data_IF_969206671537
#
_entry.id   IF_969206671537
#
_cell.length_a   1.000
_cell.length_b   1.000
_cell.length_c   1.000
_cell.angle_alpha   90.00
_cell.angle_beta   90.00
_cell.angle_gamma   90.00
#
_symmetry.space_group_name_H-M   'P 1'
#
loop_
_entity.id
_entity.type
_entity.pdbx_description
1 polymer ?
#
# COMPACT_ATOMS: atom_id res chain seq x y z
N UNK A 1 8.91 31.04 -23.36
CA UNK A 1 7.63 32.02 -22.90
C UNK A 1 8.40 31.31 -21.39
N UNK A 2 8.58 32.40 -20.30
CA UNK A 2 9.23 32.20 -18.97
C UNK A 2 7.99 32.31 -18.41
N UNK A 3 7.66 31.49 -17.41
CA UNK A 3 6.64 30.89 -16.68
C UNK A 3 6.84 31.49 -15.46
N UNK A 4 5.98 32.78 -14.92
CA UNK A 4 6.00 33.73 -13.78
C UNK A 4 5.46 33.06 -12.71
N UNK A 5 6.41 32.53 -11.76
CA UNK A 5 5.62 32.07 -10.74
C UNK A 5 5.21 32.74 -9.60
N UNK A 6 3.95 32.71 -8.55
CA UNK A 6 4.00 33.53 -7.22
C UNK A 6 3.36 32.48 -6.31
N UNK A 7 3.52 32.70 -5.11
CA UNK A 7 3.28 32.22 -3.75
C UNK A 7 1.79 32.69 -3.57
N UNK A 8 1.24 31.30 -2.80
CA UNK A 8 -0.61 31.23 -3.12
C UNK A 8 -0.36 32.18 -1.55
N UNK A 9 -1.11 33.03 -1.31
CA UNK A 9 -1.60 33.71 -0.04
C UNK A 9 -2.05 32.41 1.12
N UNK A 10 -3.35 32.00 0.44
CA UNK A 10 -3.63 30.58 1.83
C UNK A 10 -2.84 29.39 1.99
N UNK A 11 -2.00 29.07 0.87
CA UNK A 11 -1.48 27.30 1.41
C UNK A 11 0.15 27.47 1.21
N UNK A 12 0.48 28.93 1.03
CA UNK A 12 1.41 29.11 1.36
C UNK A 12 3.04 28.29 -0.12
N UNK A 13 2.51 27.90 -1.13
CA UNK A 13 2.83 27.07 -2.37
C UNK A 13 2.83 28.01 -3.77
N UNK A 14 4.15 27.41 -4.15
CA UNK A 14 4.68 28.30 -5.90
C UNK A 14 3.57 27.81 -6.43
N UNK A 15 3.18 28.60 -7.50
CA UNK A 15 1.71 28.55 -8.22
C UNK A 15 2.01 29.31 -9.45
N UNK A 16 1.52 28.72 -10.44
CA UNK A 16 2.15 29.51 -12.16
C UNK A 16 0.93 30.89 -11.80
N UNK A 17 1.23 31.90 -12.33
CA UNK A 17 0.86 33.28 -11.86
C UNK A 17 -0.56 33.26 -12.85
N UNK A 18 -1.90 33.16 -12.29
CA UNK A 18 -3.28 32.73 -13.45
C UNK A 18 -4.53 33.07 -12.07
N UNK A 19 -5.47 32.96 -12.41
CA UNK A 19 -6.67 33.26 -11.89
C UNK A 19 -6.97 32.63 -10.79
N UNK A 20 -6.13 31.63 -10.60
CA UNK A 20 -6.28 30.52 -9.25
C UNK A 20 -5.06 29.60 -9.00
N UNK A 21 -5.12 29.40 -7.98
CA UNK A 21 -3.61 28.26 -7.10
C UNK A 21 -4.05 27.15 -7.78
N UNK A 22 -3.23 26.71 -8.43
CA UNK A 22 -3.33 25.24 -8.99
C UNK A 22 -3.03 24.48 -7.65
N UNK A 23 -2.63 24.36 -6.50
CA UNK A 23 -2.60 23.67 -5.56
C UNK A 23 -3.33 23.46 -4.33
N UNK A 24 -4.57 24.84 -4.32
CA UNK A 24 -5.66 24.73 -3.06
C UNK A 24 -6.76 25.63 -3.98
N UNK A 25 -6.71 26.36 -5.30
CA UNK A 25 -8.08 26.74 -5.30
C UNK A 25 -8.02 28.27 -5.45
N UNK A 26 -7.25 28.60 -4.85
CA UNK A 26 -7.53 30.20 -4.02
C UNK A 26 -7.43 31.08 -5.10
N UNK A 27 -8.02 32.19 -5.36
CA UNK A 27 -7.94 33.09 -6.43
C UNK A 27 -6.85 34.15 -6.12
N UNK A 28 -5.98 34.90 -7.45
CA UNK A 28 -5.33 35.41 -7.11
C UNK A 28 -5.05 36.35 -8.01
N UNK A 29 -6.07 36.90 -8.85
CA UNK A 29 -6.35 37.81 -9.30
C UNK A 29 -6.99 38.97 -8.75
N UNK A 30 -6.35 40.08 -8.57
CA UNK A 30 -7.24 40.92 -7.72
C UNK A 30 -8.01 41.89 -8.95
N UNK A 31 -9.70 41.48 -8.67
CA UNK A 31 -10.06 43.07 -9.55
C UNK A 31 -9.95 44.30 -9.00
N UNK A 32 -10.45 45.06 -9.87
CA UNK A 32 -10.08 46.67 -9.87
C UNK A 32 -11.22 47.31 -8.83
N UNK A 33 -10.93 47.85 -8.04
CA UNK A 33 -11.70 48.92 -6.59
C UNK A 33 -10.94 50.04 -6.56
N UNK A 34 -11.14 50.89 -7.49
CA UNK A 34 -11.05 52.43 -7.35
C UNK A 34 -10.71 53.30 -6.34
N UNK A 35 -9.26 53.45 -5.87
CA UNK A 35 -8.75 54.63 -6.12
C UNK A 35 -9.79 55.67 -4.71
N UNK A 36 -9.15 56.66 -4.15
CA UNK A 36 -8.70 57.98 -3.61
C UNK A 36 -9.44 57.91 -1.91
N UNK A 37 -8.43 58.45 -0.81
CA UNK A 37 -7.39 60.25 -1.19
C UNK A 37 -6.04 60.01 -0.36
N UNK A 38 -4.82 60.06 -0.57
CA UNK A 38 -4.29 61.25 -0.50
C UNK A 38 -3.57 61.79 0.73
N UNK A 39 -2.89 62.18 1.57
CA UNK A 39 -1.53 62.71 1.32
C UNK A 39 -0.47 62.64 2.56
N UNK A 40 0.50 62.13 2.81
CA UNK A 40 2.08 63.16 3.17
C UNK A 40 3.00 62.13 3.48
N UNK A 41 3.95 62.42 2.02
CA UNK A 41 5.48 63.27 2.97
C UNK A 41 5.99 62.53 3.80
N UNK A 42 7.37 62.07 4.00
CA UNK A 42 8.58 62.67 3.17
C UNK A 42 10.23 61.49 3.26
N UNK A 43 11.00 61.66 2.41
CA UNK A 43 12.37 61.62 2.21
C UNK A 43 12.69 60.49 2.48
N UNK A 44 13.58 60.50 1.58
CA UNK A 44 14.79 59.17 0.99
C UNK A 44 16.25 59.12 1.48
N UNK A 45 17.32 58.32 0.82
CA UNK A 45 17.86 57.78 2.11
C UNK A 45 19.53 58.53 1.84
N UNK A 46 20.49 57.98 2.57
CA UNK A 46 21.35 56.97 1.45
C UNK A 46 22.20 55.92 2.23
N UNK A 47 23.00 54.73 2.20
CA UNK A 47 24.57 54.20 1.94
C UNK A 47 24.99 53.31 2.88
N UNK A 48 24.94 52.47 3.19
CA UNK A 48 25.80 51.34 3.18
C UNK A 48 27.14 50.99 3.99
N UNK A 49 27.86 49.71 3.43
CA UNK A 49 28.11 48.47 4.21
C UNK A 49 29.40 48.64 4.92
N UNK A 50 29.56 47.66 6.02
CA UNK A 50 30.88 46.82 6.51
C UNK A 50 30.60 46.43 7.73
N UNK A 51 31.58 45.00 8.48
CA UNK A 51 32.26 44.28 8.09
C UNK A 51 32.66 43.68 9.48
N UNK A 52 32.90 42.24 9.60
CA UNK A 52 33.21 41.60 10.52
C UNK A 52 33.58 41.85 11.91
N UNK A 53 33.35 41.00 13.11
CA UNK A 53 34.08 40.35 13.71
C UNK A 53 33.37 39.08 14.73
N UNK A 54 32.97 38.19 14.62
CA UNK A 54 33.65 36.77 15.44
C UNK A 54 34.29 36.70 16.90
N UNK A 55 33.14 36.28 17.81
CA UNK A 55 33.92 35.43 18.93
C UNK A 55 32.89 34.15 19.28
N UNK A 56 33.85 32.80 19.79
CA UNK A 56 33.03 31.78 19.99
C UNK A 56 32.15 32.24 21.69
N UNK A 57 31.22 30.95 21.85
CA UNK A 57 31.34 30.67 22.99
C UNK A 57 30.13 29.38 22.93
N UNK A 58 30.57 28.16 22.95
CA UNK A 58 29.98 26.61 22.99
C UNK A 58 29.26 26.31 24.05
N UNK A 59 28.07 25.79 23.52
CA UNK A 59 27.37 24.08 23.86
C UNK A 59 26.27 24.22 24.87
N UNK A 60 25.15 23.36 25.18
CA UNK A 60 24.15 23.74 24.49
C UNK A 60 23.07 23.13 25.51
N UNK A 61 21.30 23.92 24.93
CA UNK A 61 20.72 23.26 25.49
C UNK A 61 19.38 22.78 24.42
N UNK A 62 19.25 21.70 24.66
CA UNK A 62 18.23 20.49 24.16
C UNK A 62 16.83 21.71 24.62
N UNK A 63 15.91 21.71 23.16
CA UNK A 63 14.51 21.50 23.28
C UNK A 63 14.32 21.01 21.85
N UNK A 64 13.34 19.52 21.88
CA UNK A 64 12.79 19.24 20.38
C UNK A 64 11.82 19.93 19.90
N UNK A 65 12.09 20.27 18.81
CA UNK A 65 11.40 20.84 17.74
C UNK A 65 10.94 19.10 17.03
N UNK A 66 9.20 19.26 17.14
CA UNK A 66 8.80 18.14 17.08
C UNK A 66 8.46 18.56 15.33
N UNK A 67 9.34 17.43 14.82
CA UNK A 67 9.18 17.19 13.29
C UNK A 67 7.70 16.17 12.78
N UNK A 68 6.69 17.38 12.67
CA UNK A 68 5.52 16.50 12.24
C UNK A 68 6.25 15.29 11.58
N UNK A 69 5.57 14.18 12.71
CA UNK A 69 5.32 12.42 11.62
C UNK A 69 4.29 12.07 11.86
N UNK A 70 3.42 12.96 11.68
CA UNK A 70 1.95 12.26 12.08
C UNK A 70 0.65 12.01 10.71
N UNK A 71 1.13 11.03 9.88
CA UNK A 71 0.22 10.66 8.89
C UNK A 71 0.63 9.09 8.67
N UNK A 72 1.42 8.41 9.52
CA UNK A 72 2.36 7.21 9.42
C UNK A 72 1.71 6.15 10.74
N UNK A 73 1.22 6.26 11.72
CA UNK A 73 1.01 4.74 12.38
C UNK A 73 0.20 4.04 12.12
N UNK A 74 -1.26 4.15 11.25
CA UNK A 74 -1.58 2.94 10.32
C UNK A 74 -0.87 1.64 10.05
N UNK A 75 -0.11 2.83 8.40
CA UNK A 75 0.21 1.67 7.64
C UNK A 75 1.20 0.81 8.23
N UNK A 76 1.90 1.41 9.44
CA UNK A 76 2.98 0.03 10.52
C UNK A 76 2.15 -0.72 11.24
N UNK A 77 0.88 -0.49 11.65
CA UNK A 77 0.30 -1.55 11.98
C UNK A 77 -0.41 -2.39 11.12
N UNK A 78 -1.02 -2.20 10.15
CA UNK A 78 -0.86 -3.40 8.78
C UNK A 78 -0.35 -4.01 8.23
N UNK A 79 1.11 -3.99 8.25
CA UNK A 79 2.24 -4.23 7.85
C UNK A 79 2.86 -5.22 8.92
N UNK A 80 2.82 -4.82 10.33
CA UNK A 80 3.38 -5.38 11.18
C UNK A 80 2.46 -6.51 11.74
N UNK A 81 1.48 -6.87 11.63
CA UNK A 81 0.31 -7.43 11.35
C UNK A 81 0.71 -8.49 10.43
N UNK A 82 0.61 -8.38 9.40
CA UNK A 82 1.42 -9.33 8.18
C UNK A 82 2.92 -9.56 8.30
N UNK A 83 3.48 -9.37 8.84
CA UNK A 83 4.82 -9.87 9.29
C UNK A 83 5.04 -10.55 10.16
N UNK A 84 4.01 -10.63 11.52
CA UNK A 84 3.92 -11.32 12.65
C UNK A 84 3.02 -12.54 12.25
N UNK A 85 2.17 -12.59 10.78
CA UNK A 85 1.54 -13.76 10.85
C UNK A 85 2.29 -14.49 9.49
N UNK A 86 2.54 -13.54 8.33
CA UNK A 86 4.15 -14.53 8.00
C UNK A 86 5.00 -15.04 8.64
N UNK A 87 5.51 -14.36 9.86
CA UNK A 87 6.74 -15.32 10.69
C UNK A 87 6.19 -16.53 11.43
N UNK A 88 5.02 -16.46 12.00
CA UNK A 88 4.05 -17.82 11.83
C UNK A 88 4.06 -18.97 11.28
N UNK A 89 3.53 -18.76 10.11
CA UNK A 89 3.42 -19.38 9.24
C UNK A 89 4.57 -20.01 8.67
N UNK A 90 5.75 -19.29 8.17
CA UNK A 90 7.26 -19.41 8.02
C UNK A 90 7.71 -20.44 9.15
N UNK A 91 7.62 -20.75 10.66
CA UNK A 91 7.75 -21.34 11.25
C UNK A 91 6.92 -22.89 11.16
N UNK A 92 4.96 -22.71 11.11
CA UNK A 92 4.32 -23.56 10.69
C UNK A 92 4.14 -24.42 9.66
N UNK A 93 5.52 -23.58 8.49
CA UNK A 93 5.75 -24.48 7.20
C UNK A 93 6.85 -25.60 7.72
N UNK A 94 8.06 -25.13 7.98
CA UNK A 94 9.23 -25.69 8.72
C UNK A 94 8.66 -26.48 9.54
N UNK A 95 7.97 -26.54 10.63
CA UNK A 95 7.31 -27.31 11.53
C UNK A 95 7.66 -28.73 10.50
N UNK A 96 6.03 -28.58 9.91
CA UNK A 96 5.68 -29.90 8.93
C UNK A 96 7.18 -30.42 8.31
N UNK A 97 7.62 -29.66 7.39
CA UNK A 97 8.59 -30.23 6.88
C UNK A 97 9.99 -30.69 7.74
N UNK A 98 10.24 -30.29 8.55
CA UNK A 98 10.83 -31.42 9.21
C UNK A 98 10.03 -32.79 10.14
N UNK A 99 8.46 -32.49 10.13
CA UNK A 99 8.04 -33.46 10.68
C UNK A 99 7.60 -34.61 9.72
N UNK A 100 7.53 -34.38 8.31
CA UNK A 100 7.55 -35.13 7.25
C UNK A 100 9.29 -35.33 7.17
N UNK A 101 10.09 -35.15 7.18
CA UNK A 101 11.69 -35.85 7.30
C UNK A 101 11.89 -36.36 8.44
N UNK A 102 10.74 -36.79 9.50
CA UNK A 102 10.90 -37.43 10.64
C UNK A 102 12.05 -37.09 11.81
N UNK A 103 12.54 -35.66 11.54
CA UNK A 103 13.72 -35.18 12.77
C UNK A 103 12.74 -34.59 14.00
N UNK A 104 11.15 -34.78 13.90
CA UNK A 104 10.58 -33.88 15.42
C UNK A 104 9.86 -35.86 15.17
N UNK A 105 9.76 -35.81 16.73
CA UNK A 105 8.71 -36.31 17.56
C UNK A 105 7.00 -36.13 17.24
N UNK A 106 6.28 -36.93 17.30
CA UNK A 106 4.70 -36.72 16.67
C UNK A 106 4.27 -36.20 18.27
N UNK A 107 4.90 -36.13 19.27
CA UNK A 107 4.42 -35.62 20.60
C UNK A 107 4.83 -34.38 20.31
N UNK A 108 5.79 -34.13 19.85
CA UNK A 108 6.27 -32.47 20.33
C UNK A 108 5.90 -31.83 19.07
N UNK A 109 5.83 -32.56 17.70
CA UNK A 109 5.38 -31.97 16.70
C UNK A 109 3.61 -31.14 17.21
N UNK A 110 2.81 -32.17 17.29
CA UNK A 110 1.48 -31.83 17.92
C UNK A 110 1.33 -30.79 19.24
N UNK A 111 2.31 -30.52 19.96
CA UNK A 111 2.41 -29.64 20.92
C UNK A 111 2.76 -28.11 20.26
N UNK A 112 3.76 -27.84 19.28
CA UNK A 112 3.86 -26.44 18.73
C UNK A 112 3.09 -27.02 17.27
N UNK A 113 2.40 -27.26 17.70
CA UNK A 113 2.08 -27.69 15.56
C UNK A 113 0.27 -26.70 16.49
N UNK A 114 -0.24 -27.35 17.51
CA UNK A 114 -1.53 -26.55 18.23
C UNK A 114 -1.04 -25.13 18.78
N UNK A 115 0.44 -25.13 18.81
CA UNK A 115 0.65 -23.60 19.42
C UNK A 115 0.71 -22.29 18.05
N UNK A 116 1.05 -22.82 17.01
CA UNK A 116 1.51 -22.13 15.75
C UNK A 116 -0.06 -21.79 15.09
N UNK A 117 -0.87 -23.20 15.16
CA UNK A 117 -1.97 -23.27 14.95
C UNK A 117 -2.93 -22.11 15.41
N UNK A 118 -2.66 -21.89 16.51
CA UNK A 118 -3.94 -20.88 17.62
C UNK A 118 -3.50 -19.51 17.73
N UNK A 119 -1.88 -19.20 17.28
CA UNK A 119 -1.22 -18.55 16.74
C UNK A 119 -1.88 -17.71 15.92
N UNK A 120 -1.21 -18.25 14.85
CA UNK A 120 -2.26 -18.07 13.07
C UNK A 120 -3.76 -17.53 13.43
N UNK A 121 -4.37 -18.65 13.57
CA UNK A 121 -5.80 -18.18 14.08
C UNK A 121 -6.06 -16.73 14.42
N UNK A 122 -5.65 -16.63 15.79
CA UNK A 122 -5.46 -15.18 16.46
C UNK A 122 -5.45 -14.00 15.36
N UNK A 123 -3.97 -14.14 14.59
CA UNK A 123 -3.43 -13.09 14.01
C UNK A 123 -4.24 -13.02 12.87
N UNK A 124 -4.90 -14.16 12.03
CA UNK A 124 -5.31 -14.26 10.56
C UNK A 124 -6.95 -13.67 11.03
N UNK A 125 -7.73 -13.72 12.31
CA UNK A 125 -9.14 -12.81 12.60
C UNK A 125 -8.71 -11.63 12.77
N UNK A 126 -8.05 -10.94 13.56
CA UNK A 126 -7.72 -10.12 13.47
C UNK A 126 -7.74 -8.88 12.08
N UNK A 127 -6.79 -10.30 10.82
CA UNK A 127 -6.69 -9.61 9.66
C UNK A 127 -7.47 -9.63 8.88
N UNK A 128 -8.32 -10.56 9.26
CA UNK A 128 -9.85 -10.60 8.59
C UNK A 128 -10.91 -9.28 8.45
N UNK A 129 -10.70 -9.32 10.13
CA UNK A 129 -11.76 -7.83 10.57
C UNK A 129 -11.32 -6.63 10.01
N UNK A 130 -9.70 -6.38 9.71
CA UNK A 130 -9.87 -5.26 9.09
C UNK A 130 -9.66 -5.01 7.32
N UNK A 131 -9.70 -6.70 7.11
CA UNK A 131 -9.85 -6.09 5.18
C UNK A 131 -11.61 -6.19 5.45
N UNK A 132 -12.07 -6.76 5.94
CA UNK A 132 -13.87 -6.67 6.29
C UNK A 132 -13.99 -4.97 6.73
N UNK A 133 -13.40 -4.43 7.38
CA UNK A 133 -13.73 -2.84 7.66
C UNK A 133 -13.11 -1.85 6.18
N UNK A 134 -11.83 -2.43 5.64
CA UNK A 134 -11.50 -1.56 4.63
C UNK A 134 -12.37 -1.60 3.15
N UNK A 135 -12.91 -2.76 2.94
CA UNK A 135 -13.76 -3.36 2.00
C UNK A 135 -15.13 -2.77 2.13
N UNK A 136 -15.70 -2.70 3.70
CA UNK A 136 -16.57 -1.62 3.68
C UNK A 136 -16.79 -0.66 3.54
N UNK A 137 -15.41 0.03 3.86
CA UNK A 137 -15.45 1.75 3.84
C UNK A 137 -15.41 1.88 2.08
N UNK A 138 -14.76 0.97 1.51
CA UNK A 138 -14.34 1.12 -0.05
C UNK A 138 -15.91 1.26 -1.08
N UNK A 139 -16.50 0.08 -0.42
CA UNK A 139 -17.84 0.20 -1.13
C UNK A 139 -18.55 0.91 -0.46
N UNK A 140 -18.60 1.86 0.18
CA UNK A 140 -19.64 2.82 0.73
C UNK A 140 -19.09 4.14 0.32
N UNK A 141 -17.71 4.50 0.00
CA UNK A 141 -16.92 5.42 -0.96
C UNK A 141 -17.35 5.41 -2.41
N UNK A 142 -17.44 4.18 -2.77
CA UNK A 142 -18.10 3.79 -4.03
C UNK A 142 -19.08 4.22 -4.51
N UNK A 143 -20.01 3.83 -3.99
CA UNK A 143 -21.77 3.94 -3.55
C UNK A 143 -21.93 5.55 -3.50
N UNK A 144 -21.04 6.10 -2.69
CA UNK A 144 -20.73 7.73 -2.51
C UNK A 144 -20.72 8.61 -3.71
N UNK A 145 -19.74 8.25 -4.29
CA UNK A 145 -19.00 8.73 -6.09
C UNK A 145 -19.89 8.75 -6.32
N UNK A 146 -20.63 7.40 -6.75
CA UNK A 146 -21.77 6.81 -8.21
C UNK A 146 -23.07 7.94 -7.46
N UNK A 147 -23.56 7.83 -6.53
CA UNK A 147 -24.57 9.33 -5.84
C UNK A 147 -24.25 10.61 -6.38
N UNK A 148 -22.86 10.43 -6.38
CA UNK A 148 -22.40 12.38 -6.34
C UNK A 148 -22.72 12.58 -7.87
N UNK A 149 -21.95 11.50 -8.75
CA UNK A 149 -21.81 11.73 -9.99
C UNK A 149 -23.40 11.37 -10.26
N UNK A 150 -24.33 10.79 -10.53
CA UNK A 150 -25.77 10.87 -10.46
C UNK A 150 -26.65 12.34 -10.29
N UNK A 151 -26.35 12.92 -9.05
CA UNK A 151 -26.58 14.15 -8.76
C UNK A 151 -26.16 15.37 -9.77
N UNK A 152 -24.50 15.13 -9.49
CA UNK A 152 -23.92 16.40 -10.63
C UNK A 152 -24.40 15.89 -12.02
N UNK A 153 -24.82 14.78 -12.63
CA UNK A 153 -25.61 14.52 -14.09
C UNK A 153 -27.14 15.44 -13.91
N UNK A 154 -27.48 15.65 -13.17
CA UNK A 154 -28.57 16.04 -13.18
C UNK A 154 -28.70 17.46 -12.22
N UNK A 155 -27.49 18.34 -12.81
CA UNK A 155 -27.65 19.18 -12.33
C UNK A 155 -27.78 19.49 -10.96
N UNK A 156 -28.43 19.01 -10.03
CA UNK A 156 -28.42 19.30 -8.52
C UNK A 156 -27.37 19.97 -7.70
N UNK A 157 -26.18 19.19 -8.08
CA UNK A 157 -24.60 20.23 -7.73
C UNK A 157 -23.97 20.60 -9.18
N UNK A 158 -23.40 21.70 -8.24
CA UNK A 158 -22.36 22.28 -9.31
C UNK A 158 -20.70 21.61 -9.50
N UNK A 159 -20.48 21.87 -10.96
CA UNK A 159 -19.30 21.16 -10.96
C UNK A 159 -18.12 21.38 -9.76
N UNK A 160 -18.07 22.49 -9.41
CA UNK A 160 -16.95 22.87 -8.12
C UNK A 160 -17.24 21.69 -7.24
N UNK A 161 -18.37 21.42 -6.63
CA UNK A 161 -18.80 21.04 -5.41
C UNK A 161 -18.70 19.64 -5.59
N UNK A 162 -18.90 19.02 -6.97
CA UNK A 162 -18.68 17.47 -7.53
C UNK A 162 -16.89 17.12 -7.53
N UNK A 163 -16.52 18.25 -7.74
CA UNK A 163 -14.71 18.01 -8.13
C UNK A 163 -14.30 18.20 -6.40
N UNK A 164 -14.72 18.93 -5.64
CA UNK A 164 -14.18 18.99 -4.17
C UNK A 164 -14.14 17.57 -3.49
N UNK A 165 -15.81 17.32 -3.49
CA UNK A 165 -15.87 15.70 -2.97
C UNK A 165 -15.09 14.70 -3.71
N UNK A 166 -15.20 14.62 -4.92
CA UNK A 166 -14.89 13.64 -5.38
C UNK A 166 -13.42 13.65 -5.23
N UNK A 167 -12.44 14.67 -5.25
CA UNK A 167 -11.44 14.58 -4.67
C UNK A 167 -10.67 13.81 -3.70
N UNK A 168 -11.70 14.37 -2.50
CA UNK A 168 -11.78 13.87 -1.29
C UNK A 168 -11.85 12.43 -1.27
N UNK A 169 -13.15 11.92 -1.76
CA UNK A 169 -13.47 10.77 -1.22
C UNK A 169 -12.07 9.73 -2.60
N UNK A 170 -11.69 10.31 -3.79
CA UNK A 170 -10.60 9.41 -4.15
C UNK A 170 -9.28 9.50 -3.42
N UNK A 171 -8.89 10.09 -2.11
CA UNK A 171 -8.25 10.09 -1.80
C UNK A 171 -7.75 9.65 -0.87
N UNK A 172 -9.57 9.00 0.05
CA UNK A 172 -9.32 8.14 1.06
C UNK A 172 -9.45 6.78 0.28
N UNK A 173 -10.11 6.28 -0.73
CA UNK A 173 -9.77 5.25 -1.49
C UNK A 173 -8.78 5.21 -1.80
N UNK A 174 -7.37 5.88 -2.51
CA UNK A 174 -5.79 5.87 -2.55
C UNK A 174 -5.61 5.27 -1.14
N UNK A 175 -5.89 6.19 -0.12
CA UNK A 175 -5.03 5.38 0.91
C UNK A 175 -5.31 3.96 1.45
N UNK A 176 -6.65 3.65 1.23
CA UNK A 176 -7.21 2.14 1.42
C UNK A 176 -6.88 1.19 0.65
N UNK A 177 -6.80 1.85 -0.36
CA UNK A 177 -5.95 0.27 -1.69
C UNK A 177 -4.64 -0.30 -1.25
N UNK A 178 -3.52 0.54 -1.07
CA UNK A 178 -2.61 -0.02 -0.17
C UNK A 178 -2.55 -0.96 0.68
N UNK A 179 -3.63 -0.14 1.84
CA UNK A 179 -3.85 -1.26 3.15
C UNK A 179 -3.88 -2.19 2.90
N UNK A 180 -5.48 -2.38 2.32
CA UNK A 180 -6.06 -3.67 2.01
C UNK A 180 -4.99 -4.92 0.90
N UNK A 181 -4.38 -3.97 0.28
CA UNK A 181 -3.86 -4.92 -0.61
C UNK A 181 -2.45 -5.33 0.54
N UNK A 182 -1.95 -4.51 1.15
CA UNK A 182 -0.66 -5.82 2.35
C UNK A 182 -1.65 -6.61 3.05
N UNK A 183 -2.74 -6.40 4.14
CA UNK A 183 -3.68 -7.61 4.35
C UNK A 183 -4.23 -8.50 3.78
N UNK A 184 -3.88 -8.29 2.37
CA UNK A 184 -4.48 -9.91 1.14
C UNK A 184 -3.33 -10.60 1.23
N UNK A 185 -2.26 -9.94 1.51
CA UNK A 185 -0.98 -11.09 1.18
C UNK A 185 -0.42 -11.26 3.38
N UNK A 186 -1.36 -12.69 3.63
CA UNK A 186 -0.95 -13.27 4.48
C UNK A 186 0.51 -13.65 4.87
N UNK A 187 1.12 -14.00 4.14
CA UNK A 187 2.38 -15.03 3.24
C UNK A 187 3.68 -13.42 3.55
N UNK A 188 3.45 -12.70 3.35
CA UNK A 188 4.38 -11.52 2.66
C UNK A 188 5.38 -12.01 1.30
N UNK A 189 4.57 -12.84 0.84
CA UNK A 189 5.09 -13.60 -0.22
C UNK A 189 5.17 -11.90 -1.90
N UNK A 190 6.98 -12.24 -2.48
CA UNK A 190 6.53 -11.55 -3.85
C UNK A 190 5.86 -12.44 -4.75
N UNK A 191 5.24 -11.19 -5.84
CA UNK A 191 4.22 -12.36 -6.57
C UNK A 191 5.35 -12.94 -7.63
N UNK A 192 6.39 -12.94 -7.77
CA UNK A 192 7.45 -13.95 -8.65
C UNK A 192 7.53 -15.28 -7.71
N UNK A 193 7.48 -15.43 -6.43
CA UNK A 193 7.51 -16.42 -5.63
C UNK A 193 6.14 -17.53 -5.67
N UNK A 194 4.99 -17.07 -5.68
CA UNK A 194 4.02 -17.38 -5.34
C UNK A 194 3.93 -18.86 -5.80
N UNK A 195 3.88 -19.10 -6.75
CA UNK A 195 3.93 -20.34 -8.10
C UNK A 195 4.70 -21.61 -7.20
N UNK A 196 6.02 -20.89 -6.64
CA UNK A 196 7.21 -22.16 -6.20
C UNK A 196 6.65 -22.15 -4.19
N UNK A 197 6.02 -21.42 -4.14
CA UNK A 197 4.64 -21.09 -2.71
C UNK A 197 3.50 -22.45 -2.58
N UNK A 198 3.19 -22.22 -3.84
CA UNK A 198 2.13 -22.62 -4.25
C UNK A 198 2.14 -24.54 -3.98
N UNK A 199 3.39 -24.71 -5.06
CA UNK A 199 3.73 -26.21 -5.19
C UNK A 199 3.93 -26.69 -3.81
N UNK A 200 5.07 -25.78 -3.18
CA UNK A 200 5.56 -26.42 -2.00
C UNK A 200 4.35 -27.00 -1.13
N UNK A 201 3.23 -25.85 -0.99
CA UNK A 201 1.78 -26.50 -0.01
C UNK A 201 1.42 -27.60 -0.40
N UNK A 202 1.02 -28.07 -1.97
CA UNK A 202 0.58 -28.79 -2.78
C UNK A 202 1.25 -30.15 -2.60
N UNK A 203 2.48 -30.27 -2.49
CA UNK A 203 3.30 -31.04 -2.23
C UNK A 203 3.38 -32.10 -0.83
N UNK A 204 3.72 -30.74 0.05
CA UNK A 204 2.71 -31.25 1.51
C UNK A 204 1.59 -31.82 1.98
N UNK A 205 0.48 -31.18 1.02
CA UNK A 205 -0.72 -31.66 1.46
C UNK A 205 -0.85 -32.94 0.48
N UNK A 206 -0.18 -32.94 -0.62
CA UNK A 206 -0.16 -34.93 -1.37
C UNK A 206 0.48 -35.53 -0.10
N UNK A 207 1.60 -35.45 0.33
CA UNK A 207 2.05 -36.19 1.61
C UNK A 207 1.38 -36.80 2.37
N UNK A 208 0.34 -35.42 3.47
CA UNK A 208 -0.70 -36.11 4.06
C UNK A 208 -1.70 -36.40 4.17
N UNK A 209 -2.32 -36.49 2.35
CA UNK A 209 -3.33 -36.87 1.97
C UNK A 209 -2.75 -38.77 1.11
N UNK A 210 -1.87 -39.07 0.90
CA UNK A 210 -1.53 -40.09 0.93
C UNK A 210 -1.05 -41.06 1.64
N UNK A 211 -0.54 -40.07 2.54
CA UNK A 211 -0.21 -41.03 4.22
C UNK A 211 -1.32 -41.71 5.10
N UNK A 212 -1.12 -42.41 5.68
CA UNK A 212 -2.15 -42.85 6.52
C UNK A 212 -1.59 -43.12 8.18
N UNK A 213 -2.73 -43.22 9.04
CA UNK A 213 -2.64 -42.57 10.61
C UNK A 213 -1.53 -43.43 10.84
N UNK A 214 -1.43 -44.76 11.15
CA UNK A 214 -0.06 -45.68 11.45
C UNK A 214 1.46 -45.25 11.03
N UNK A 215 1.19 -44.99 9.74
CA UNK A 215 2.60 -43.94 9.06
C UNK A 215 3.14 -43.19 9.60
N UNK A 216 2.28 -41.77 10.13
CA UNK A 216 2.47 -40.98 10.86
C UNK A 216 2.46 -40.84 12.44
N UNK A 217 1.93 -41.75 12.98
CA UNK A 217 1.55 -42.19 14.17
C UNK A 217 1.14 -40.81 14.95
N UNK A 218 -0.25 -40.03 14.18
CA UNK A 218 -0.74 -39.22 14.57
C UNK A 218 -2.32 -39.64 14.93
N UNK A 219 -3.22 -38.62 15.72
CA UNK A 219 -4.16 -38.84 15.83
C UNK A 219 -5.04 -38.03 14.51
N UNK A 220 -6.26 -39.49 14.46
CA UNK A 220 -7.16 -38.98 12.76
C UNK A 220 -7.51 -37.44 12.89
N UNK A 221 -7.96 -36.65 14.08
CA UNK A 221 -8.55 -35.34 14.25
C UNK A 221 -7.06 -34.49 13.92
N UNK A 222 -6.27 -35.07 14.40
CA UNK A 222 -4.78 -34.19 14.19
C UNK A 222 -4.58 -34.04 12.60
N UNK A 223 -4.56 -35.11 12.26
CA UNK A 223 -4.09 -35.35 10.56
C UNK A 223 -5.25 -34.40 9.48
N UNK A 224 -6.47 -34.71 10.08
CA UNK A 224 -7.48 -33.84 9.39
C UNK A 224 -7.43 -32.63 9.49
N UNK A 225 -7.29 -32.15 11.41
CA UNK A 225 -6.95 -30.44 11.04
C UNK A 225 -5.72 -30.16 9.97
N UNK A 226 -4.53 -30.86 10.07
CA UNK A 226 -3.56 -30.40 9.15
C UNK A 226 -3.93 -30.50 7.23
N UNK A 227 -4.81 -31.24 6.72
CA UNK A 227 -5.10 -31.25 6.02
C UNK A 227 -6.20 -30.00 5.57
N UNK A 228 -6.87 -29.68 6.21
CA UNK A 228 -7.95 -28.69 6.10
C UNK A 228 -7.15 -27.23 6.40
N UNK A 229 -6.18 -27.12 7.44
CA UNK A 229 -5.04 -25.65 7.80
C UNK A 229 -4.12 -25.86 6.51
N UNK A 230 -3.47 -26.59 5.72
CA UNK A 230 -3.04 -26.81 4.11
C UNK A 230 -3.75 -26.07 2.55
N UNK A 231 -5.18 -26.64 3.22
CA UNK A 231 -6.29 -26.57 2.22
C UNK A 231 -6.53 -24.96 2.33
N UNK A 232 -6.96 -24.63 3.35
CA UNK A 232 -6.93 -23.01 3.81
C UNK A 232 -5.80 -22.17 3.24
N UNK A 233 -5.13 -22.64 3.81
CA UNK A 233 -3.27 -21.93 2.82
C UNK A 233 -3.82 -21.46 1.44
N UNK A 234 -3.74 -22.48 1.10
CA UNK A 234 -3.72 -22.43 -0.61
C UNK A 234 -5.58 -22.14 -1.45
N UNK A 235 -6.37 -21.84 -0.06
CA UNK A 235 -7.64 -21.02 -0.59
C UNK A 235 -6.79 -19.64 -0.51
N UNK A 236 -6.32 -18.91 0.98
CA UNK A 236 -6.29 -17.71 1.06
C UNK A 236 -4.85 -17.32 0.04
N UNK A 237 -4.02 -18.41 -0.90
CA UNK A 237 -3.11 -17.93 -2.25
C UNK A 237 -4.34 -17.69 -3.46
N UNK A 238 -5.10 -18.01 -3.50
CA UNK A 238 -5.75 -18.00 -4.69
C UNK A 238 -6.15 -16.61 -5.47
N UNK A 239 -6.22 -15.32 -4.24
CA UNK A 239 -6.51 -14.33 -4.99
C UNK A 239 -4.92 -13.55 -5.16
N UNK A 240 -3.69 -14.13 -4.69
CA UNK A 240 -2.76 -14.18 -5.02
C UNK A 240 -1.99 -14.66 -6.16
N UNK A 241 -2.32 -15.73 -6.54
CA UNK A 241 -2.40 -16.59 -8.17
C UNK A 241 -2.58 -15.78 -8.97
N UNK A 242 -4.14 -15.49 -8.42
CA UNK A 242 -4.93 -14.43 -9.59
C UNK A 242 -4.03 -13.26 -10.25
N UNK A 243 -3.57 -12.59 -9.32
CA UNK A 243 -2.63 -11.48 -9.23
C UNK A 243 -1.39 -11.53 -10.31
N UNK A 244 -0.63 -12.57 -9.95
CA UNK A 244 0.39 -13.92 -10.29
C UNK A 244 0.15 -13.72 -11.89
N UNK A 245 -1.00 -14.29 -12.15
CA UNK A 245 -1.32 -15.03 -13.32
C UNK A 245 -1.78 -13.80 -14.19
N UNK A 246 -2.09 -12.54 -14.07
CA UNK A 246 -2.88 -11.42 -14.74
C UNK A 246 -1.59 -10.63 -15.18
N UNK A 247 -0.60 -10.30 -14.43
CA UNK A 247 0.84 -9.73 -14.95
C UNK A 247 1.67 -10.50 -15.46
N UNK A 248 1.61 -12.00 -15.46
CA UNK A 248 2.20 -12.86 -16.25
C UNK A 248 1.90 -12.90 -17.51
N UNK A 249 0.52 -13.02 -17.34
CA UNK A 249 -0.16 -12.49 -19.19
C UNK A 249 0.11 -11.46 -19.97
N UNK A 250 -0.01 -10.49 -18.91
CA UNK A 250 0.14 -8.76 -19.60
C UNK A 250 1.58 -9.52 -20.42
N UNK A 251 2.68 -9.71 -19.39
CA UNK A 251 4.24 -9.96 -19.59
C UNK A 251 4.14 -10.80 -21.39
N UNK A 252 3.19 -12.00 -20.98
CA UNK A 252 3.08 -12.74 -22.43
C UNK A 252 2.51 -12.26 -23.78
N UNK A 253 1.32 -11.31 -23.57
CA UNK A 253 1.21 -10.64 -24.45
C UNK A 253 2.01 -9.11 -24.71
N UNK A 254 2.86 -8.64 -24.23
CA UNK A 254 4.22 -8.12 -24.71
C UNK A 254 5.08 -8.74 -25.33
N UNK A 255 5.56 -10.07 -25.15
CA UNK A 255 6.41 -10.37 -25.72
C UNK A 255 5.64 -11.13 -27.32
N UNK A 256 4.48 -11.59 -27.25
CA UNK A 256 4.01 -11.38 -28.44
C UNK A 256 4.06 -10.35 -29.19
N UNK A 257 3.42 -9.14 -28.99
CA UNK A 257 3.32 -8.11 -29.46
C UNK A 257 4.79 -7.49 -30.39
N UNK A 258 6.08 -7.53 -29.34
CA UNK A 258 7.38 -7.40 -30.08
C UNK A 258 7.69 -8.75 -31.15
N UNK A 259 7.47 -10.16 -30.69
CA UNK A 259 7.90 -11.02 -31.82
C UNK A 259 7.13 -10.71 -32.99
N UNK A 260 5.57 -9.92 -33.19
CA UNK A 260 4.82 -9.86 -34.67
C UNK A 260 5.71 -8.54 -35.34
N UNK A 261 6.46 -8.08 -34.41
CA UNK A 261 6.87 -6.68 -34.72
C UNK A 261 6.29 -5.24 -34.48
N UNK A 262 5.30 -5.25 -33.74
CA UNK A 262 4.45 -4.01 -33.40
C UNK A 262 5.26 -3.24 -32.34
N UNK A 263 6.15 -3.54 -31.28
CA UNK A 263 7.13 -3.03 -30.98
C UNK A 263 8.71 -2.60 -31.27
N UNK A 264 9.54 -2.01 -31.27
CA UNK A 264 10.52 -1.71 -30.77
C UNK A 264 11.20 -2.32 -29.88
N UNK A 265 12.71 -2.75 -30.00
CA UNK A 265 13.17 -3.92 -29.20
C UNK A 265 13.53 -2.73 -27.57
N UNK A 266 13.50 -1.35 -27.88
CA UNK A 266 13.39 -0.30 -26.60
C UNK A 266 12.36 -0.92 -25.83
N UNK A 267 11.58 -0.18 -26.81
CA UNK A 267 9.99 -0.03 -26.36
C UNK A 267 9.74 -1.42 -25.17
N UNK A 268 9.91 -2.60 -25.98
CA UNK A 268 9.81 -3.71 -25.55
C UNK A 268 10.64 -4.26 -24.12
N UNK A 269 11.78 -3.33 -24.25
CA UNK A 269 12.75 -3.72 -22.68
C UNK A 269 12.63 -2.79 -22.02
N UNK A 270 11.70 -1.19 -21.91
CA UNK A 270 11.22 -0.38 -21.40
C UNK A 270 9.65 -1.39 -20.57
N UNK A 271 8.80 -1.46 -21.36
CA UNK A 271 7.51 -2.12 -20.90
C UNK A 271 7.81 -3.54 -19.85
N UNK A 272 8.39 -4.37 -20.53
CA UNK A 272 9.16 -5.20 -19.67
C UNK A 272 9.50 -4.98 -18.22
N UNK A 273 10.67 -4.13 -18.19
CA UNK A 273 11.74 -3.93 -16.97
C UNK A 273 10.17 -3.59 -16.06
N UNK A 274 9.49 -3.00 -16.24
CA UNK A 274 8.30 -2.37 -16.11
C UNK A 274 7.31 -3.20 -14.92
N UNK A 275 7.10 -4.20 -16.18
CA UNK A 275 5.89 -4.98 -15.59
C UNK A 275 6.67 -6.29 -14.54
N UNK A 276 7.91 -6.52 -14.94
CA UNK A 276 8.75 -7.66 -14.10
C UNK A 276 9.37 -6.50 -12.81
N UNK A 277 9.47 -5.42 -12.77
CA UNK A 277 9.35 -4.85 -11.36
C UNK A 277 8.17 -4.68 -10.67
N UNK A 278 6.68 -5.28 -11.56
CA UNK A 278 5.40 -5.07 -10.91
C UNK A 278 5.28 -6.65 -9.79
N UNK A 279 6.33 -7.44 -10.67
CA UNK A 279 6.32 -8.98 -9.60
C UNK A 279 6.80 -9.46 -8.95
N UNK A 280 8.20 -8.19 -8.84
CA UNK A 280 8.97 -8.14 -7.69
C UNK A 280 8.87 -7.12 -6.31
N UNK A 281 7.78 -6.62 -6.46
CA UNK A 281 7.66 -5.66 -5.09
C UNK A 281 6.26 -6.64 -4.64
N UNK A 282 6.64 -6.43 -3.67
CA UNK A 282 5.53 -6.97 -2.49
C UNK A 282 4.51 -5.67 -2.45
N UNK A 283 3.25 -6.73 -2.70
CA UNK A 283 2.27 -6.11 -2.62
C UNK A 283 2.09 -5.03 -1.11
#
# INVERSE_FOLDING_TARGET
>A
MTVQRIQCPNCGRSTIKGKFCIYCGYTLEESPKQEKAEIAITAEPPQQPAEVEEMEQAIPAAKPEATAVAEQPAEVEERRLVEQLAGVYNWWIKLIELFLEKDVTPDVFQELYQEYQSRINTLDERRREEINRIEKRLEELTSSLEKLKVRHDIGEIPDRQYVTQKLEMDREINRLKPKLNVLQNPFNLRLVEIPVFKEKIENMLGRFEGATQEELQLSGDLLTSIKNDLKKVLQDLEVLVEQHNRIKKELDKLEVRYKIGELSKEEYLAQKQKIERQLESSS
#
